data_IF_222920089485
#
_entry.id   IF_222920089485
#
_cell.length_a   1.000
_cell.length_b   1.000
_cell.length_c   1.000
_cell.angle_alpha   90.00
_cell.angle_beta   90.00
_cell.angle_gamma   90.00
#
_symmetry.space_group_name_H-M   'P 1'
#
loop_
_entity.id
_entity.type
_entity.pdbx_description
1 polymer ?
#
# COMPACT_ATOMS: atom_id res chain seq x y z
N UNK A 1 6.36 19.23 3.73
CA UNK A 1 5.84 17.70 2.78
C UNK A 1 4.43 17.85 3.12
N UNK A 2 2.99 17.23 2.98
CA UNK A 2 1.51 16.72 2.97
C UNK A 2 1.58 15.16 3.36
N UNK A 3 2.54 14.56 2.82
CA UNK A 3 2.35 12.98 3.36
C UNK A 3 3.54 12.17 2.91
N UNK A 4 3.56 11.73 4.29
CA UNK A 4 4.96 10.40 4.73
C UNK A 4 4.48 9.43 4.57
N UNK A 5 4.63 8.49 3.74
CA UNK A 5 4.63 7.20 3.98
C UNK A 5 5.92 6.08 4.24
N UNK A 6 5.75 5.12 5.21
CA UNK A 6 6.75 4.71 6.06
C UNK A 6 6.47 2.89 5.37
N UNK A 7 7.43 2.24 4.58
CA UNK A 7 6.51 0.95 3.65
C UNK A 7 8.12 -0.13 3.59
N UNK A 8 8.07 -1.26 3.63
CA UNK A 8 9.23 -1.99 2.24
C UNK A 8 9.37 -1.31 1.26
N UNK A 9 10.90 -1.24 1.00
CA UNK A 9 10.80 -0.72 -0.42
C UNK A 9 12.18 -1.85 -0.97
N UNK A 10 11.77 -2.81 -2.36
CA UNK A 10 12.40 -3.36 -2.74
C UNK A 10 12.40 -3.57 -4.20
N UNK A 11 13.10 -4.54 -4.70
CA UNK A 11 13.17 -4.76 -6.28
C UNK A 11 11.90 -6.06 -6.15
N UNK A 12 10.88 -5.66 -7.38
CA UNK A 12 9.84 -6.60 -7.69
C UNK A 12 10.00 -7.08 -9.23
N UNK A 13 10.24 -8.79 -9.70
CA UNK A 13 10.48 -9.36 -10.77
C UNK A 13 9.43 -10.69 -10.87
N UNK A 14 9.05 -10.34 -12.06
CA UNK A 14 7.72 -11.33 -12.69
C UNK A 14 7.62 -11.69 -13.55
N UNK A 15 8.69 -12.95 -13.75
CA UNK A 15 9.10 -14.11 -14.74
C UNK A 15 7.57 -14.62 -14.99
N UNK A 16 6.94 -14.86 -16.18
CA UNK A 16 5.73 -15.39 -16.96
C UNK A 16 5.90 -16.47 -17.25
N UNK A 17 5.47 -17.48 -16.87
CA UNK A 17 5.89 -19.35 -17.10
C UNK A 17 4.61 -19.96 -17.76
N UNK A 18 4.86 -21.49 -18.17
CA UNK A 18 3.49 -21.52 -18.73
C UNK A 18 3.29 -22.73 -17.43
N UNK A 19 3.59 -22.92 -15.87
CA UNK A 19 2.90 -23.66 -15.32
C UNK A 19 3.93 -23.35 -14.36
N UNK A 20 3.59 -23.21 -13.29
CA UNK A 20 4.58 -23.10 -11.49
C UNK A 20 5.38 -24.69 -11.85
N UNK A 21 6.62 -24.46 -10.94
CA UNK A 21 7.86 -25.57 -10.99
C UNK A 21 7.15 -26.74 -9.88
N UNK A 22 7.50 -28.19 -10.66
CA UNK A 22 7.09 -29.66 -10.18
C UNK A 22 8.62 -29.65 -9.82
N UNK A 23 8.78 -30.49 -8.79
CA UNK A 23 10.47 -31.27 -8.25
C UNK A 23 11.47 -31.47 -9.45
N UNK A 24 12.27 -31.14 -9.18
CA UNK A 24 13.44 -31.23 -10.48
C UNK A 24 13.20 -30.34 -11.86
N UNK A 25 12.18 -29.69 -11.93
CA UNK A 25 12.22 -29.23 -13.67
C UNK A 25 12.39 -27.55 -13.08
N UNK A 26 13.04 -27.59 -14.68
CA UNK A 26 13.53 -26.28 -14.93
C UNK A 26 12.53 -25.51 -15.98
N UNK A 27 11.92 -24.73 -15.82
CA UNK A 27 11.20 -23.98 -16.56
C UNK A 27 11.93 -22.35 -17.40
N UNK A 28 11.56 -22.13 -18.49
CA UNK A 28 11.85 -20.94 -19.09
C UNK A 28 10.69 -20.31 -19.03
N UNK A 29 11.22 -19.04 -18.47
CA UNK A 29 10.31 -17.79 -18.74
C UNK A 29 9.94 -17.60 -20.01
N UNK A 30 8.62 -16.51 -20.32
CA UNK A 30 8.77 -16.71 -21.81
C UNK A 30 8.55 -14.99 -21.61
N UNK A 31 8.23 -14.49 -20.68
CA UNK A 31 8.27 -12.92 -20.29
C UNK A 31 9.31 -12.91 -18.91
N UNK A 32 9.66 -11.36 -19.08
CA UNK A 32 10.15 -11.28 -17.47
C UNK A 32 10.16 -9.73 -17.41
N UNK A 33 9.74 -9.39 -16.13
CA UNK A 33 9.34 -7.75 -16.60
C UNK A 33 9.97 -7.16 -14.24
N UNK A 34 10.37 -6.29 -14.45
CA UNK A 34 10.77 -5.73 -13.16
C UNK A 34 11.02 -4.13 -12.97
N UNK A 35 10.41 -4.12 -11.55
CA UNK A 35 9.97 -2.65 -11.28
C UNK A 35 10.39 -2.53 -9.46
N UNK A 36 10.40 -1.74 -9.21
CA UNK A 36 10.71 -1.53 -7.41
C UNK A 36 9.41 -1.37 -7.15
N UNK A 37 9.32 -1.97 -5.89
CA UNK A 37 7.96 -2.14 -5.22
C UNK A 37 7.97 -2.58 -3.80
N UNK A 38 6.80 -2.73 -3.16
CA UNK A 38 6.49 -3.07 -1.83
C UNK A 38 4.86 -2.08 -1.51
N UNK A 39 4.26 -2.60 -0.72
CA UNK A 39 2.68 -1.66 -0.79
C UNK A 39 2.69 -0.33 -0.92
N UNK A 40 3.90 0.05 0.63
CA UNK A 40 4.08 1.82 1.08
C UNK A 40 4.80 2.00 -0.43
N UNK A 41 5.58 0.95 -0.93
CA UNK A 41 6.60 2.09 -2.15
C UNK A 41 5.12 2.49 -3.37
N UNK A 42 4.03 1.61 -3.49
CA UNK A 42 3.29 1.72 -4.66
C UNK A 42 2.65 2.78 -3.92
N UNK A 43 2.21 2.71 -2.84
CA UNK A 43 0.87 3.59 -2.70
C UNK A 43 1.69 5.27 -2.64
N UNK A 44 2.82 5.31 -2.53
CA UNK A 44 3.81 6.48 -2.96
C UNK A 44 3.52 7.16 -4.07
N UNK A 45 3.75 6.13 -5.00
CA UNK A 45 3.60 6.42 -6.39
C UNK A 45 2.36 6.84 -6.90
N UNK A 46 1.25 6.16 -6.20
CA UNK A 46 -0.07 6.36 -6.40
C UNK A 46 -0.48 7.78 -6.01
N UNK A 47 -0.10 7.91 -5.16
CA UNK A 47 -0.24 9.39 -3.95
C UNK A 47 0.46 10.56 -4.71
N UNK A 48 1.52 10.60 -5.23
CA UNK A 48 2.28 11.54 -5.95
C UNK A 48 1.40 11.72 -7.51
N UNK A 49 1.09 10.79 -8.35
CA UNK A 49 0.50 10.93 -9.54
C UNK A 49 -0.88 11.22 -9.12
N UNK A 50 -1.91 11.16 -8.31
CA UNK A 50 -2.81 11.77 -7.67
C UNK A 50 -2.37 13.04 -7.56
N UNK A 51 -1.18 13.68 -7.29
CA UNK A 51 -1.39 15.18 -6.79
C UNK A 51 -0.70 15.48 -5.40
N UNK A 52 -0.48 14.80 -4.51
CA UNK A 52 0.20 14.64 -3.31
C UNK A 52 1.29 14.98 -3.42
N UNK A 53 1.74 16.09 -2.58
CA UNK A 53 3.13 16.37 -2.36
C UNK A 53 3.87 15.23 -1.18
N UNK A 54 4.51 13.87 -1.82
CA UNK A 54 4.42 12.69 -1.23
C UNK A 54 6.55 12.78 -0.53
N UNK A 55 6.29 12.02 0.49
CA UNK A 55 8.29 11.74 0.51
C UNK A 55 7.91 10.17 1.59
N UNK A 56 8.62 8.85 0.48
CA UNK A 56 8.91 7.70 1.14
C UNK A 56 10.06 7.71 1.89
N UNK A 57 9.51 6.45 2.89
CA UNK A 57 10.58 6.29 3.93
C UNK A 57 10.80 4.77 3.72
N UNK A 58 11.83 4.10 3.58
CA UNK A 58 12.40 2.98 3.49
C UNK A 58 13.45 2.70 3.70
N UNK A 59 13.86 1.15 3.69
CA UNK A 59 15.59 0.73 3.94
C UNK A 59 15.96 -0.43 2.40
N UNK A 60 17.23 -0.09 2.21
CA UNK A 60 17.56 -0.51 0.99
C UNK A 60 19.01 -0.90 1.62
N UNK A 61 19.44 -2.07 1.12
CA UNK A 61 21.21 -2.27 0.63
C UNK A 61 21.79 -1.02 0.10
N UNK A 62 23.13 -0.95 0.26
CA UNK A 62 24.00 -0.61 -1.01
C UNK A 62 24.37 -0.85 -2.25
N UNK A 63 23.26 -1.78 -2.98
CA UNK A 63 23.23 -2.44 -3.92
C UNK A 63 22.46 -1.45 -5.59
N UNK A 64 22.47 -2.03 -6.33
CA UNK A 64 22.04 -1.40 -7.72
C UNK A 64 20.62 -1.50 -7.22
N UNK A 65 19.68 -2.47 -6.77
CA UNK A 65 18.49 -3.03 -6.84
C UNK A 65 17.57 -1.09 -5.59
N UNK A 66 18.71 -1.15 -4.67
CA UNK A 66 18.28 0.16 -3.86
C UNK A 66 18.36 1.93 -4.42
N UNK A 67 19.64 1.34 -5.40
CA UNK A 67 19.83 2.94 -6.34
C UNK A 67 18.76 2.93 -7.31
N UNK A 68 18.27 1.89 -7.53
CA UNK A 68 17.13 1.75 -8.73
C UNK A 68 15.47 2.31 -8.05
N UNK A 69 15.51 1.69 -6.57
CA UNK A 69 14.32 2.23 -5.69
C UNK A 69 14.17 3.67 -5.65
N UNK A 70 15.67 4.59 -5.00
CA UNK A 70 15.52 5.81 -4.89
C UNK A 70 15.27 6.88 -6.05
N UNK A 71 16.10 6.18 -7.41
CA UNK A 71 15.88 6.91 -8.50
C UNK A 71 14.42 6.81 -9.25
N UNK A 72 13.36 5.97 -9.30
CA UNK A 72 12.46 5.68 -9.70
C UNK A 72 11.60 6.78 -8.91
N UNK A 73 11.83 6.43 -7.29
CA UNK A 73 10.86 7.75 -6.79
C UNK A 73 11.00 9.41 -6.97
N UNK A 74 12.13 9.52 -7.22
CA UNK A 74 12.85 10.66 -7.56
C UNK A 74 12.51 11.46 -8.93
N UNK A 75 11.69 10.59 -9.86
CA UNK A 75 11.81 10.26 -11.17
C UNK A 75 10.09 10.47 -11.26
N UNK A 76 9.18 10.01 -10.12
CA UNK A 76 7.76 10.06 -10.24
C UNK A 76 7.26 11.58 -9.02
N UNK A 77 8.50 12.32 -8.61
CA UNK A 77 8.32 13.46 -7.97
C UNK A 77 8.28 13.42 -6.48
N UNK A 78 8.62 12.31 -6.35
CA UNK A 78 8.76 11.66 -4.41
C UNK A 78 9.88 11.55 -3.95
N UNK A 79 10.30 12.80 -2.77
CA UNK A 79 11.13 12.37 -1.84
C UNK A 79 11.91 11.37 -1.45
N UNK A 80 12.62 10.99 -1.88
CA UNK A 80 13.12 9.54 -0.97
C UNK A 80 13.75 9.92 0.24
N UNK A 81 13.49 9.04 1.60
CA UNK A 81 14.32 8.82 2.16
C UNK A 81 14.48 7.67 3.45
N UNK A 82 15.55 7.29 2.31
CA UNK A 82 16.09 5.59 2.20
C UNK A 82 17.34 6.03 3.14
N UNK A 83 16.71 4.82 4.34
CA UNK A 83 18.00 4.65 5.55
C UNK A 83 18.80 3.57 4.22
N UNK A 84 20.48 4.05 4.21
CA UNK A 84 21.02 2.87 4.00
C UNK A 84 21.98 1.61 4.46
N UNK A 85 21.25 0.26 4.65
CA UNK A 85 22.28 -0.51 5.48
C UNK A 85 22.83 -0.99 5.11
N UNK A 86 23.74 -2.20 5.52
CA UNK A 86 24.57 -3.24 5.59
C UNK A 86 23.98 -4.61 5.21
N UNK A 87 23.49 -4.90 3.80
CA UNK A 87 22.91 -6.19 3.39
C UNK A 87 22.76 -5.80 1.99
N UNK A 88 21.23 -5.94 1.87
CA UNK A 88 20.90 -6.42 0.44
C UNK A 88 19.52 -6.09 1.00
N UNK A 89 18.82 -5.48 -0.73
CA UNK A 89 17.71 -4.87 -0.69
C UNK A 89 16.56 -5.73 -0.81
N UNK A 90 15.55 -5.49 -0.57
CA UNK A 90 14.02 -6.58 -0.29
C UNK A 90 13.85 -6.80 -1.91
N UNK A 91 13.81 -7.79 -1.98
CA UNK A 91 13.22 -8.85 -2.99
C UNK A 91 12.02 -9.56 -3.42
N UNK A 92 11.28 -9.29 -4.33
CA UNK A 92 10.36 -10.56 -4.34
C UNK A 92 10.17 -10.94 -5.84
N UNK A 93 9.84 -12.42 -6.23
CA UNK A 93 9.40 -13.49 -7.15
C UNK A 93 8.76 -13.58 -7.42
N UNK A 94 7.90 -13.21 -8.50
CA UNK A 94 6.35 -13.43 -8.36
C UNK A 94 6.16 -13.75 -9.92
N UNK A 95 6.22 -15.76 -9.53
CA UNK A 95 5.54 -15.95 -10.92
C UNK A 95 4.08 -16.15 -11.40
N UNK A 96 4.05 -15.78 -12.51
CA UNK A 96 2.62 -15.61 -13.13
C UNK A 96 2.42 -16.95 -13.84
N UNK A 97 1.47 -17.67 -14.24
CA UNK A 97 1.13 -19.04 -14.85
C UNK A 97 0.18 -18.29 -16.20
N UNK A 98 -0.02 -19.10 -17.19
CA UNK A 98 -1.04 -18.87 -18.24
C UNK A 98 -1.97 -18.48 -18.27
N UNK A 99 -2.44 -19.07 -16.55
CA UNK A 99 -4.17 -19.08 -15.66
C UNK A 99 -4.19 -17.78 -15.43
N UNK A 100 -3.01 -17.10 -15.33
CA UNK A 100 -2.97 -15.64 -14.50
C UNK A 100 -2.84 -15.87 -12.73
N UNK A 101 -2.79 -17.01 -12.28
CA UNK A 101 -2.42 -17.06 -10.91
C UNK A 101 -0.83 -16.94 -10.58
N UNK A 102 -0.89 -16.19 -9.41
CA UNK A 102 0.22 -16.01 -9.24
C UNK A 102 1.06 -16.63 -8.05
N UNK A 103 2.47 -16.98 -7.54
CA UNK A 103 3.32 -17.28 -6.45
C UNK A 103 4.18 -16.55 -6.17
N UNK A 104 4.23 -15.94 -5.35
CA UNK A 104 5.18 -14.71 -4.99
C UNK A 104 6.30 -15.62 -3.32
N UNK A 105 7.12 -15.71 -3.72
CA UNK A 105 8.58 -15.91 -2.66
C UNK A 105 8.96 -13.69 -2.73
N UNK A 106 9.25 -13.84 -1.08
CA UNK A 106 9.71 -12.42 -0.79
C UNK A 106 11.45 -13.01 -0.25
N UNK A 107 12.00 -11.98 -0.09
CA UNK A 107 13.43 -11.81 0.44
C UNK A 107 13.03 -10.44 1.06
N UNK A 108 12.54 -10.39 2.41
CA UNK A 108 12.57 -9.35 3.09
C UNK A 108 13.42 -8.04 3.12
N UNK A 109 15.07 -8.61 3.09
CA UNK A 109 15.91 -7.54 2.60
C UNK A 109 16.14 -6.61 4.17
N UNK A 110 17.29 -5.94 4.00
CA UNK A 110 17.57 -4.72 5.28
C UNK A 110 15.82 -4.02 5.38
N UNK A 111 15.81 -3.92 6.30
CA UNK A 111 14.84 -3.36 6.85
C UNK A 111 14.77 -2.13 8.19
N UNK A 112 14.12 -1.55 8.51
CA UNK A 112 14.20 -0.02 9.16
C UNK A 112 13.45 -0.18 10.28
N UNK A 113 14.78 0.55 11.09
CA UNK A 113 14.80 0.16 12.76
C UNK A 113 13.84 1.34 13.29
N UNK A 114 13.92 1.36 14.73
CA UNK A 114 13.03 2.18 15.50
C UNK A 114 14.02 3.65 15.54
N UNK A 115 15.40 3.32 15.58
CA UNK A 115 16.35 4.61 15.57
C UNK A 115 16.52 5.31 14.20
N UNK A 116 16.04 4.66 12.84
CA UNK A 116 16.01 4.80 11.65
C UNK A 116 14.84 6.23 11.62
N UNK A 117 13.32 5.36 12.13
CA UNK A 117 12.11 6.42 12.52
C UNK A 117 12.69 7.99 13.38
N UNK A 118 13.63 7.35 14.00
CA UNK A 118 14.14 9.11 15.23
C UNK A 118 14.89 9.94 14.36
N UNK A 119 15.22 9.43 13.12
CA UNK A 119 16.01 10.26 12.21
C UNK A 119 15.21 11.12 11.53
N UNK A 120 13.59 10.21 11.32
CA UNK A 120 12.56 11.15 10.33
C UNK A 120 11.81 12.24 11.20
N UNK A 121 12.15 12.47 12.51
CA UNK A 121 11.37 13.10 13.52
C UNK A 121 10.59 14.28 12.90
N UNK A 122 11.65 15.16 11.97
CA UNK A 122 11.04 16.00 11.88
C UNK A 122 10.11 15.76 10.15
N UNK A 123 10.44 14.96 9.95
CA UNK A 123 9.53 15.16 8.49
C UNK A 123 8.22 14.61 9.22
N UNK A 124 8.24 13.66 9.76
CA UNK A 124 6.99 12.90 10.22
C UNK A 124 6.17 14.39 10.89
N UNK A 125 7.13 15.29 12.00
CA UNK A 125 6.39 16.26 12.48
C UNK A 125 5.66 17.39 11.72
N UNK A 126 6.35 17.54 10.17
CA UNK A 126 5.65 18.46 8.98
C UNK A 126 4.75 18.07 8.38
N UNK A 127 4.50 16.44 8.11
CA UNK A 127 3.43 15.85 7.75
C UNK A 127 1.95 16.32 8.43
N UNK A 128 1.12 16.55 7.11
CA UNK A 128 -0.42 16.77 7.58
C UNK A 128 -0.98 15.20 7.56
N UNK A 129 -0.40 13.96 6.75
CA UNK A 129 -0.93 12.53 6.69
C UNK A 129 0.37 11.58 6.99
N UNK A 130 0.20 10.77 7.87
CA UNK A 130 0.68 9.88 7.63
C UNK A 130 0.10 8.60 7.24
N UNK A 131 0.86 7.69 5.94
CA UNK A 131 0.36 6.35 5.78
C UNK A 131 1.79 4.90 5.97
N UNK A 132 0.84 4.35 7.17
CA UNK A 132 1.55 3.07 7.22
C UNK A 132 1.19 1.27 6.74
N UNK A 133 1.90 0.94 6.11
CA UNK A 133 1.50 -0.56 6.26
C UNK A 133 2.54 -1.64 7.12
N UNK A 134 2.05 -2.96 7.65
CA UNK A 134 3.17 -3.42 8.65
C UNK A 134 3.93 -4.64 7.95
N UNK A 135 4.53 -4.22 6.79
CA UNK A 135 5.45 -4.42 6.03
C UNK A 135 6.65 -4.46 6.36
N UNK A 136 6.96 -3.36 7.74
CA UNK A 136 8.03 -3.13 8.12
C UNK A 136 7.84 -3.60 9.60
N UNK A 137 9.33 -3.53 10.36
CA UNK A 137 9.36 -4.17 11.83
C UNK A 137 8.45 -3.77 13.03
N UNK A 138 7.96 -4.34 13.66
CA UNK A 138 7.33 -3.64 15.07
C UNK A 138 7.76 -2.52 15.77
N UNK A 139 8.99 -2.85 15.97
CA UNK A 139 9.46 -1.62 16.37
C UNK A 139 9.28 -0.53 15.97
N UNK A 140 9.56 -0.56 14.50
CA UNK A 140 9.82 0.65 13.22
C UNK A 140 8.41 1.31 13.57
N UNK A 141 7.40 0.16 13.40
CA UNK A 141 5.95 0.58 13.24
C UNK A 141 5.25 1.45 14.71
N UNK A 142 5.86 0.69 15.71
CA UNK A 142 5.46 1.58 16.64
C UNK A 142 5.86 2.57 17.19
N UNK A 143 6.91 2.74 16.82
CA UNK A 143 7.88 4.26 16.99
C UNK A 143 7.62 5.75 15.84
N UNK A 144 6.69 4.99 14.73
CA UNK A 144 6.23 6.01 13.76
C UNK A 144 4.70 6.25 14.55
N UNK A 145 3.98 5.28 15.31
CA UNK A 145 2.74 5.66 15.29
C UNK A 145 3.22 6.92 16.86
N UNK A 146 4.12 6.29 17.14
CA UNK A 146 4.27 7.68 18.68
C UNK A 146 5.24 8.77 18.66
N UNK A 147 5.70 9.24 17.64
CA UNK A 147 5.80 10.40 17.08
C UNK A 147 4.90 10.70 15.99
N UNK A 148 4.08 10.01 15.15
CA UNK A 148 2.65 10.81 14.46
C UNK A 148 1.80 11.23 15.71
N UNK A 149 1.72 10.63 16.81
CA UNK A 149 0.69 11.14 18.17
C UNK A 149 1.32 12.15 18.80
N UNK A 150 2.82 11.96 18.98
CA UNK A 150 3.45 12.92 19.68
C UNK A 150 3.28 14.72 19.10
N UNK A 151 3.42 14.71 17.70
CA UNK A 151 2.98 15.62 16.95
C UNK A 151 1.96 16.21 16.08
N UNK A 152 0.74 15.61 16.65
CA UNK A 152 -0.80 15.47 16.47
C UNK A 152 -1.20 15.37 15.00
N UNK A 153 0.09 14.13 14.22
CA UNK A 153 -0.10 13.78 12.68
C UNK A 153 -1.06 13.06 12.53
N UNK A 154 -1.87 12.84 11.72
CA UNK A 154 -3.24 11.91 11.50
C UNK A 154 -2.52 10.69 10.30
N UNK A 155 -2.74 9.52 11.41
CA UNK A 155 -2.33 8.13 10.55
C UNK A 155 -3.36 7.25 9.75
N UNK A 156 -2.86 6.83 8.74
CA UNK A 156 -3.62 6.13 7.93
C UNK A 156 -3.12 4.54 8.53
N UNK A 157 -3.59 3.75 8.58
CA UNK A 157 -2.78 2.11 8.28
C UNK A 157 -3.69 1.51 7.30
N UNK A 158 -2.88 0.81 6.32
CA UNK A 158 -3.48 -0.18 5.75
C UNK A 158 -3.02 -1.32 6.46
N UNK A 159 -3.51 -2.59 7.17
CA UNK A 159 -3.18 -3.27 7.70
C UNK A 159 -2.79 -4.37 6.62
N UNK A 160 -2.03 -4.30 5.67
CA UNK A 160 -1.82 -5.14 4.66
C UNK A 160 -0.05 -5.40 4.80
N UNK A 161 0.45 -6.99 4.93
CA UNK A 161 -0.74 -7.67 5.32
C UNK A 161 -1.26 -7.78 6.59
N UNK A 162 -2.40 -8.26 6.97
CA UNK A 162 -2.31 -8.24 7.96
C UNK A 162 -2.12 -8.89 9.53
N UNK A 163 -1.07 -8.08 10.36
CA UNK A 163 -0.56 -9.25 11.18
C UNK A 163 -0.98 -8.99 12.34
N UNK A 164 -1.12 -10.20 13.73
CA UNK A 164 -1.48 -9.82 15.23
C UNK A 164 -0.96 -9.06 15.90
N UNK A 165 0.37 -8.44 15.77
CA UNK A 165 0.94 -7.07 16.41
C UNK A 165 0.78 -5.89 16.29
N UNK A 166 -0.21 -5.91 14.73
CA UNK A 166 -0.56 -4.72 14.63
C UNK A 166 -1.90 -3.87 15.37
N UNK A 167 -2.49 -4.94 16.03
CA UNK A 167 -3.85 -4.81 17.05
C UNK A 167 -3.53 -3.38 17.92
N UNK A 168 -2.79 -3.64 18.70
CA UNK A 168 -2.75 -2.79 19.51
C UNK A 168 -3.01 -0.95 18.76
N UNK A 169 -2.43 -0.72 17.61
CA UNK A 169 -2.09 0.43 17.22
C UNK A 169 -3.16 0.99 16.28
N UNK A 170 -4.03 -0.39 15.94
CA UNK A 170 -4.93 0.25 15.28
C UNK A 170 -6.49 1.23 15.90
N UNK A 171 -6.47 1.31 17.04
CA UNK A 171 -7.26 2.28 17.77
C UNK A 171 -6.88 3.78 17.47
N UNK A 172 -5.87 3.80 17.22
CA UNK A 172 -5.01 4.94 17.34
C UNK A 172 -4.80 5.86 15.91
N UNK A 173 -5.19 4.57 15.02
CA UNK A 173 -4.69 5.32 13.62
C UNK A 173 -6.77 6.01 13.38
N UNK A 174 -6.74 6.87 12.17
CA UNK A 174 -7.59 7.85 11.78
C UNK A 174 -8.31 7.07 11.03
N UNK A 175 -7.60 6.56 10.05
CA UNK A 175 -8.95 5.08 9.04
C UNK A 175 -7.47 4.08 9.14
N UNK A 176 -8.47 3.83 9.26
CA UNK A 176 -8.14 2.14 8.53
C UNK A 176 -8.93 1.48 6.94
N UNK A 177 -7.68 0.79 5.81
CA UNK A 177 -8.16 0.41 4.96
C UNK A 177 -7.55 -1.30 4.69
N UNK A 178 -8.08 -2.03 5.83
CA UNK A 178 -7.92 -3.05 4.95
C UNK A 178 -9.31 -3.78 3.41
N UNK A 179 -8.28 -5.08 3.58
CA UNK A 179 -9.27 -5.41 2.77
C UNK A 179 -10.12 -6.54 3.09
N UNK A 180 -11.13 -6.93 2.52
CA UNK A 180 -12.11 -8.42 2.87
C UNK A 180 -11.37 -9.00 3.86
N UNK A 181 -10.69 -10.07 3.64
CA UNK A 181 -10.40 -10.71 4.40
C UNK A 181 -9.33 -10.04 5.51
N UNK A 182 -8.70 -9.54 5.42
CA UNK A 182 -8.14 -8.66 6.46
C UNK A 182 -8.98 -8.04 7.43
N UNK A 183 -9.64 -7.47 7.05
CA UNK A 183 -11.06 -6.74 7.76
C UNK A 183 -12.36 -7.90 8.58
N UNK A 184 -12.13 -9.11 8.32
CA UNK A 184 -12.49 -10.27 8.61
C UNK A 184 -11.47 -10.48 9.48
N UNK A 185 -10.41 -11.51 9.36
CA UNK A 185 -9.38 -11.05 10.76
C UNK A 185 -9.36 -10.28 11.64
N UNK A 186 -9.21 -8.84 11.26
CA UNK A 186 -9.43 -8.30 12.39
C UNK A 186 -11.04 -7.98 13.63
N UNK A 187 -11.70 -8.30 12.68
CA UNK A 187 -13.01 -8.31 13.77
C UNK A 187 -13.35 -9.68 13.89
N UNK A 188 -12.76 -11.02 13.62
CA UNK A 188 -12.81 -12.50 14.30
C UNK A 188 -13.99 -12.31 13.85
N UNK A 189 -14.59 -12.40 12.20
CA UNK A 189 -15.75 -12.62 11.53
C UNK A 189 -15.76 -13.65 10.02
N UNK A 190 -16.35 -14.04 9.95
CA UNK A 190 -16.53 -14.86 8.49
C UNK A 190 -16.70 -13.62 7.64
N UNK A 191 -16.62 -13.95 6.17
CA UNK A 191 -17.21 -12.95 5.32
C UNK A 191 -18.82 -12.88 5.03
N UNK A 192 -19.38 -13.98 5.01
CA UNK A 192 -20.97 -13.42 5.65
C UNK A 192 -21.59 -12.84 6.40
N UNK A 193 -20.81 -13.05 7.83
CA UNK A 193 -20.97 -11.66 8.85
C UNK A 193 -20.36 -10.13 8.49
N UNK A 194 -18.97 -10.29 7.44
CA UNK A 194 -18.54 -8.52 7.66
C UNK A 194 -19.64 -7.70 7.66
N UNK A 195 -20.21 -7.04 6.74
CA UNK A 195 -20.88 -5.90 7.00
C UNK A 195 -21.85 -5.15 8.28
N UNK A 196 -22.27 -6.92 9.31
CA UNK A 196 -22.85 -6.73 10.53
C UNK A 196 -22.00 -6.23 11.40
N UNK A 197 -21.04 -6.74 11.69
CA UNK A 197 -19.83 -6.36 12.28
C UNK A 197 -19.47 -5.17 11.82
N UNK A 198 -19.39 -4.57 10.66
CA UNK A 198 -18.35 -2.91 10.30
C UNK A 198 -19.83 -2.13 10.67
N UNK A 199 -20.77 -2.59 10.57
CA UNK A 199 -21.86 -1.79 11.13
C UNK A 199 -21.93 -1.24 12.85
N UNK A 200 -21.39 -2.35 13.67
CA UNK A 200 -20.81 -2.28 14.76
C UNK A 200 -19.46 -1.67 15.28
N UNK A 201 -18.78 -2.29 13.85
CA UNK A 201 -17.18 -1.50 14.20
C UNK A 201 -16.58 0.15 15.25
N UNK A 202 -15.87 -1.07 15.81
CA UNK A 202 -14.89 0.01 17.26
C UNK A 202 -14.45 0.91 16.47
N UNK A 203 -13.64 1.10 15.11
CA UNK A 203 -13.02 1.77 14.99
C UNK A 203 -14.10 2.73 13.76
N UNK A 204 -14.16 4.34 14.13
CA UNK A 204 -15.21 5.29 13.45
C UNK A 204 -14.67 5.40 12.09
N UNK A 205 -13.46 5.18 11.41
CA UNK A 205 -13.32 5.54 9.96
C UNK A 205 -12.51 4.11 9.27
N UNK A 206 -13.01 3.45 8.55
CA UNK A 206 -12.95 2.36 7.67
C UNK A 206 -13.06 2.36 6.65
N UNK A 207 -12.07 2.28 5.09
CA UNK A 207 -12.35 2.06 3.88
C UNK A 207 -11.98 0.58 3.75
N UNK A 208 -12.86 -0.59 3.93
CA UNK A 208 -12.52 -1.75 3.33
C UNK A 208 -13.23 -2.19 1.90
N UNK A 209 -11.89 -2.43 1.51
CA UNK A 209 -12.19 -3.32 -0.14
C UNK A 209 -12.80 -4.44 -0.28
N UNK A 210 -13.71 -4.76 -1.54
CA UNK A 210 -14.09 -5.74 -1.51
C UNK A 210 -13.80 -6.36 -2.84
N UNK A 211 -12.26 -5.40 -3.50
CA UNK A 211 -12.51 -6.15 -5.07
C UNK A 211 -12.94 -5.50 -5.84
N UNK A 212 -13.70 -6.48 -7.07
CA UNK A 212 -14.17 -6.41 -8.25
C UNK A 212 -15.85 -5.76 -8.16
N UNK A 213 -16.28 -5.66 -6.24
CA UNK A 213 -17.45 -4.82 -5.78
C UNK A 213 -17.01 -3.59 -5.26
N UNK A 214 -15.86 -3.46 -5.67
CA UNK A 214 -15.75 -1.83 -4.83
C UNK A 214 -14.94 -1.78 -3.31
N UNK A 215 -15.93 -1.03 -2.40
CA UNK A 215 -15.43 -0.68 -1.47
C UNK A 215 -16.60 -0.42 -0.53
N UNK A 216 -16.41 -0.63 0.96
CA UNK A 216 -17.32 -0.26 1.90
C UNK A 216 -16.85 1.28 2.83
N UNK A 217 -17.10 2.11 2.52
CA UNK A 217 -17.10 3.12 3.41
C UNK A 217 -17.80 3.75 4.88
N UNK A 218 -16.87 3.02 5.94
CA UNK A 218 -17.79 3.04 7.33
C UNK A 218 -17.35 4.81 8.07
N UNK A 219 -17.90 5.26 8.66
CA UNK A 219 -17.71 6.56 8.85
C UNK A 219 -18.63 6.77 10.48
N UNK A 220 -18.37 6.54 11.10
CA UNK A 220 -19.41 7.53 12.70
C UNK A 220 -20.41 6.80 12.43
N UNK A 221 -20.21 5.14 12.61
CA UNK A 221 -21.83 4.16 12.72
C UNK A 221 -22.12 4.32 11.23
N UNK A 222 -22.00 5.38 10.19
CA UNK A 222 -22.79 5.49 9.04
C UNK A 222 -22.07 4.40 7.86
N UNK A 223 -22.22 3.52 7.11
CA UNK A 223 -22.11 2.78 6.40
C UNK A 223 -22.42 3.06 4.45
N UNK A 224 -21.11 2.97 3.86
CA UNK A 224 -22.16 3.54 2.24
C UNK A 224 -21.15 2.81 2.01
N UNK A 225 -21.83 1.68 0.49
CA UNK A 225 -21.60 0.71 -0.68
C UNK A 225 -20.91 1.63 -1.27
N UNK A 226 -19.51 1.36 -2.07
CA UNK A 226 -19.21 2.32 -3.26
C UNK A 226 -18.59 1.08 -4.41
N UNK A 227 -19.58 1.26 -5.49
CA UNK A 227 -19.31 0.15 -6.37
C UNK A 227 -18.16 0.54 -7.28
N UNK A 228 -17.19 -0.43 -7.61
CA UNK A 228 -16.07 -0.08 -8.66
C UNK A 228 -16.69 0.11 -9.75
N UNK A 229 -16.30 0.36 -10.54
CA UNK A 229 -16.11 0.70 -12.20
C UNK A 229 -16.24 -0.07 -12.79
N UNK A 230 -17.15 -0.77 -13.31
CA UNK A 230 -17.54 -1.96 -14.42
C UNK A 230 -16.34 -1.66 -15.67
N UNK A 231 -14.73 -2.62 -15.63
CA UNK A 231 -13.54 -3.02 -16.44
C UNK A 231 -13.51 -4.32 -16.68
N UNK A 232 -13.15 -4.66 -17.74
CA UNK A 232 -12.33 -5.76 -18.11
C UNK A 232 -10.88 -5.89 -17.16
N UNK A 233 -10.40 -6.27 -16.54
CA UNK A 233 -9.03 -6.43 -15.98
C UNK A 233 -8.04 -7.20 -16.65
N UNK A 234 -7.11 -6.31 -16.37
CA UNK A 234 -5.79 -6.79 -17.19
C UNK A 234 -4.74 -7.39 -16.22
N UNK A 235 -4.83 -6.68 -15.22
CA UNK A 235 -3.83 -6.79 -13.90
C UNK A 235 -4.48 -6.44 -12.36
N UNK A 236 -4.73 -7.51 -11.86
CA UNK A 236 -5.07 -6.82 -10.20
C UNK A 236 -3.96 -6.33 -9.44
N UNK A 237 -2.77 -7.00 -9.40
CA UNK A 237 -1.72 -6.60 -8.47
C UNK A 237 -2.02 -4.69 -8.41
N UNK A 238 -1.26 -4.36 -7.32
CA UNK A 238 -1.61 -2.95 -6.80
C UNK A 238 -2.77 -2.08 -6.66
N UNK A 239 -3.86 -2.88 -7.41
CA UNK A 239 -5.14 -1.92 -7.06
C UNK A 239 -5.37 -1.48 -5.93
N UNK A 240 -5.36 -2.46 -4.31
CA UNK A 240 -5.35 -2.14 -3.14
C UNK A 240 -4.36 -0.96 -2.93
N UNK A 241 -3.04 -0.76 -3.23
CA UNK A 241 -1.89 0.66 -2.87
C UNK A 241 -2.30 1.34 -3.93
N UNK A 242 -2.98 1.58 -5.65
CA UNK A 242 -3.08 2.59 -5.70
C UNK A 242 -4.59 3.19 -5.01
N UNK A 243 -5.40 2.23 -4.64
CA UNK A 243 -6.64 3.07 -3.76
C UNK A 243 -6.18 3.68 -2.47
N UNK A 244 -5.36 3.03 -2.27
CA UNK A 244 -4.39 3.74 -0.37
C UNK A 244 -3.99 4.89 -0.79
N UNK A 245 -3.04 5.49 -2.00
CA UNK A 245 -2.21 6.15 -2.46
C UNK A 245 -3.54 7.63 -3.10
N UNK A 246 -4.61 7.23 -3.71
CA UNK A 246 -5.22 8.07 -4.35
C UNK A 246 -6.65 8.21 -2.84
N UNK A 247 -6.41 7.60 -2.00
CA UNK A 247 -7.33 8.06 -0.70
C UNK A 247 -6.61 8.84 0.02
N UNK A 248 -5.32 8.67 0.17
CA UNK A 248 -4.50 9.57 0.72
C UNK A 248 -4.42 11.07 0.28
N UNK A 249 -4.10 11.07 -1.29
CA UNK A 249 -3.96 12.47 -1.89
C UNK A 249 -5.00 12.81 -1.60
N UNK A 250 -6.09 12.60 -1.99
CA UNK A 250 -7.60 13.43 -2.13
C UNK A 250 -8.33 13.81 -0.82
N UNK A 251 -7.83 13.09 0.14
CA UNK A 251 -7.74 13.62 1.80
C UNK A 251 -7.17 14.83 1.99
N UNK A 252 -5.97 14.89 1.21
CA UNK A 252 -4.99 16.09 1.34
C UNK A 252 -5.13 17.41 0.74
N UNK A 253 -5.81 16.88 0.01
CA UNK A 253 -6.97 17.70 -1.51
C UNK A 253 -8.15 18.57 -0.47
N UNK A 254 -8.78 18.18 0.61
CA UNK A 254 -9.81 18.50 1.14
C UNK A 254 -10.95 17.97 0.87
N UNK A 255 -11.05 16.60 0.33
CA UNK A 255 -11.94 15.60 0.26
C UNK A 255 -12.84 15.24 1.53
N UNK A 256 -13.80 15.25 1.78
CA UNK A 256 -14.45 14.43 2.57
C UNK A 256 -13.89 12.59 2.89
N UNK A 257 -13.87 11.59 3.93
CA UNK A 257 -13.74 10.66 3.27
C UNK A 257 -14.51 9.71 2.60
N UNK A 258 -15.87 10.06 2.15
CA UNK A 258 -16.93 9.52 1.19
C UNK A 258 -16.21 9.72 0.03
N UNK A 259 -15.87 11.38 -0.34
CA UNK A 259 -15.71 11.92 -1.53
C UNK A 259 -14.10 10.88 -1.54
N UNK A 260 -13.12 11.20 -1.28
CA UNK A 260 -12.08 10.52 -1.30
C UNK A 260 -11.64 9.13 -1.86
N UNK A 261 -13.04 8.31 -1.16
CA UNK A 261 -13.14 6.95 -1.11
C UNK A 261 -13.44 6.85 -2.50
N UNK A 262 -14.38 7.08 -2.68
CA UNK A 262 -15.26 7.29 -4.32
C UNK A 262 -14.00 7.51 -5.06
N UNK A 263 -13.34 8.32 -5.34
CA UNK A 263 -12.21 8.99 -6.02
C UNK A 263 -11.09 7.97 -6.14
N UNK A 264 -10.53 7.20 -4.73
CA UNK A 264 -9.71 6.15 -4.77
C UNK A 264 -10.32 4.95 -5.95
N UNK A 265 -11.57 4.59 -5.04
CA UNK A 265 -12.38 3.33 -5.78
C UNK A 265 -11.94 3.22 -7.16
N UNK A 266 -12.72 4.93 -7.67
CA UNK A 266 -12.39 4.76 -9.50
C UNK A 266 -10.67 4.97 -9.79
N UNK A 267 -9.72 5.38 -9.26
CA UNK A 267 -8.73 5.20 -9.59
C UNK A 267 -8.26 3.72 -9.16
N UNK A 268 -8.67 2.40 -8.19
CA UNK A 268 -8.26 1.79 -8.61
C UNK A 268 -8.87 0.74 -9.91
N UNK A 269 -9.65 1.03 -9.97
CA UNK A 269 -11.00 0.42 -10.96
C UNK A 269 -9.83 0.43 -12.61
N UNK A 270 -9.58 2.12 -12.76
CA UNK A 270 -8.75 2.66 -13.52
C UNK A 270 -7.36 1.27 -13.68
N UNK A 271 -6.58 1.51 -12.48
CA UNK A 271 -5.03 0.59 -12.47
C UNK A 271 -5.27 -0.77 -13.04
N UNK A 272 -6.55 -1.29 -12.88
CA UNK A 272 -6.49 -2.95 -12.91
C UNK A 272 -6.33 -3.13 -14.54
N UNK A 273 -7.24 -2.12 -15.41
CA UNK A 273 -7.20 -2.50 -16.84
C UNK A 273 -5.44 -2.04 -17.47
N UNK A 274 -4.62 -2.04 -16.83
CA UNK A 274 -3.36 -1.97 -17.35
C UNK A 274 -2.22 -3.28 -16.99
N UNK A 275 -1.59 -3.70 -17.36
CA UNK A 275 -0.85 -4.44 -16.92
C UNK A 275 0.55 -4.01 -15.93
N UNK A 276 1.37 -4.57 -15.15
CA UNK A 276 2.55 -3.84 -14.07
C UNK A 276 1.59 -3.26 -13.00
N UNK A 277 2.58 -3.11 -11.70
CA UNK A 277 1.64 -1.84 -11.00
C UNK A 277 2.28 -0.40 -10.50
N UNK A 278 3.50 -0.14 -11.15
CA UNK A 278 3.83 1.08 -10.76
C UNK A 278 2.98 2.13 -12.28
N UNK A 279 3.65 1.68 -13.48
CA UNK A 279 2.78 2.15 -14.85
C UNK A 279 1.40 1.93 -14.99
N UNK A 280 0.70 1.05 -14.14
CA UNK A 280 -0.94 0.61 -14.13
C UNK A 280 -1.53 1.93 -13.24
N UNK A 281 -0.79 2.84 -12.49
CA UNK A 281 -1.33 3.71 -11.58
C UNK A 281 -1.84 5.04 -12.47
N UNK A 282 -2.86 5.32 -12.64
CA UNK A 282 -3.49 6.27 -13.17
C UNK A 282 -3.06 7.61 -12.41
N UNK A 283 -3.06 8.89 -13.54
CA UNK A 283 -2.80 10.41 -13.03
C UNK A 283 -3.99 10.62 -12.64
N UNK A 284 -3.86 11.79 -11.71
CA UNK A 284 -4.65 12.83 -11.32
C UNK A 284 -6.14 12.78 -12.04
N UNK A 285 -5.56 13.76 -13.45
CA UNK A 285 -6.65 14.16 -14.76
C UNK A 285 -7.41 13.10 -15.09
N UNK A 286 -6.95 11.70 -14.80
CA UNK A 286 -7.46 10.44 -15.55
C UNK A 286 -8.95 10.30 -14.32
N UNK A 287 -9.00 10.53 -13.27
CA UNK A 287 -9.45 10.40 -12.12
C UNK A 287 -10.36 11.24 -11.50
N UNK A 288 -10.07 12.65 -12.55
CA UNK A 288 -10.94 13.76 -12.46
C UNK A 288 -11.89 14.02 -13.38
N UNK A 289 -11.30 13.98 -14.65
CA UNK A 289 -11.74 14.30 -15.65
C UNK A 289 -12.88 13.48 -16.01
#
# INVERSE_FOLDING_TARGET
MDLVIIGLCGQSVFPSVDHFHRPEETLHAHDLFAEPGGKGYNQAVAAARMGANVAFAGAVGPDADGEACAKRLEEEGIVPLMAVKDGRTAFAAILTDRRGENRVTVYAGVQLSAQDIDALEAQIASAKLLLLTPEIPEPAFARAMELAARHGVRVVINPAPYVRWVEPYLADAWCLTPNRSEACAMLGCREEELEARLACAPHPRMLVTLGGEGALCVQEGTMVKIPARPVVPVDTTGAGDCLNGALCARLLAGDTLLEAAKKAVLAASLSVTRAHVLDAMPLEAEVMG
#
